data_IF_464395284653
#
_entry.id   IF_464395284653
#
_cell.length_a   1.000
_cell.length_b   1.000
_cell.length_c   1.000
_cell.angle_alpha   90.00
_cell.angle_beta   90.00
_cell.angle_gamma   90.00
#
_symmetry.space_group_name_H-M   'P 1'
#
loop_
_entity.id
_entity.type
_entity.pdbx_description
1 polymer ?
#
# COMPACT_ATOMS: atom_id res chain seq x y z
N UNK A 1 -28.66 -45.81 21.09
CA UNK A 1 -27.64 -45.78 22.12
C UNK A 1 -26.50 -45.54 21.94
N UNK A 2 -26.06 -45.08 23.27
CA UNK A 2 -24.58 -44.15 23.15
C UNK A 2 -23.78 -45.56 23.75
N UNK A 3 -22.71 -45.29 23.19
CA UNK A 3 -21.23 -45.91 23.86
C UNK A 3 -20.13 -44.66 23.77
N UNK A 4 -20.29 -44.25 25.04
CA UNK A 4 -18.92 -43.60 25.52
C UNK A 4 -17.74 -44.03 25.93
N UNK A 5 -16.82 -44.63 25.81
CA UNK A 5 -15.77 -44.02 26.38
C UNK A 5 -13.60 -44.50 25.89
N UNK A 6 -13.01 -43.00 26.29
CA UNK A 6 -11.89 -42.93 26.14
C UNK A 6 -11.12 -43.73 27.22
N UNK A 7 -9.77 -44.20 27.43
CA UNK A 7 -8.85 -43.28 27.62
C UNK A 7 -7.57 -43.60 26.94
N UNK A 8 -6.78 -42.61 27.36
CA UNK A 8 -4.78 -42.26 27.49
C UNK A 8 -4.14 -43.75 27.06
N UNK A 9 -3.01 -43.13 26.20
CA UNK A 9 -1.55 -43.55 26.49
C UNK A 9 -0.87 -42.40 25.82
N UNK A 10 -0.27 -42.04 27.23
CA UNK A 10 1.18 -40.70 26.70
C UNK A 10 2.17 -41.61 26.64
N UNK A 11 2.91 -41.29 25.36
CA UNK A 11 4.18 -41.80 26.08
C UNK A 11 5.11 -40.46 25.46
N UNK A 12 6.06 -39.95 26.57
CA UNK A 12 7.15 -38.97 26.61
C UNK A 12 8.52 -39.53 25.95
N UNK A 13 9.12 -38.85 25.00
CA UNK A 13 10.39 -39.17 24.76
C UNK A 13 11.12 -37.64 24.64
N UNK A 14 12.20 -37.58 24.93
CA UNK A 14 13.08 -36.68 25.52
C UNK A 14 14.06 -36.14 24.23
N UNK A 15 14.19 -34.83 23.75
CA UNK A 15 15.79 -34.89 23.70
C UNK A 15 16.12 -34.33 22.12
N UNK A 16 16.59 -33.48 21.56
CA UNK A 16 17.63 -32.98 21.08
C UNK A 16 18.05 -31.83 21.09
N UNK A 17 19.10 -31.05 21.55
CA UNK A 17 19.34 -29.75 21.52
C UNK A 17 19.98 -29.73 20.17
N UNK A 18 19.38 -28.70 19.45
CA UNK A 18 20.06 -28.49 18.85
C UNK A 18 20.52 -26.54 18.62
N UNK A 19 21.18 -26.16 18.56
CA UNK A 19 21.94 -25.50 18.75
C UNK A 19 21.03 -24.23 18.58
N UNK A 20 21.02 -23.21 18.83
CA UNK A 20 20.89 -21.44 18.62
C UNK A 20 21.78 -21.11 17.29
N UNK A 21 21.67 -21.77 16.27
CA UNK A 21 22.12 -20.74 15.36
C UNK A 21 21.76 -19.48 14.82
N UNK A 22 22.15 -18.42 15.72
CA UNK A 22 21.88 -16.94 15.49
C UNK A 22 22.37 -17.00 14.08
N UNK A 23 21.68 -17.53 12.58
CA UNK A 23 21.56 -16.53 11.70
C UNK A 23 21.53 -15.46 11.40
N UNK A 24 22.20 -14.46 11.52
CA UNK A 24 22.62 -12.94 11.57
C UNK A 24 21.33 -12.07 10.10
N UNK A 25 20.54 -11.66 10.09
CA UNK A 25 19.99 -10.99 8.68
C UNK A 25 21.40 -10.32 8.08
N UNK A 26 21.78 -11.46 7.17
CA UNK A 26 22.79 -10.31 6.43
C UNK A 26 21.92 -9.27 5.52
N UNK A 27 21.67 -8.11 6.12
CA UNK A 27 21.38 -6.95 5.04
C UNK A 27 22.27 -7.04 4.05
N UNK A 28 21.15 -7.32 2.90
CA UNK A 28 21.39 -7.06 1.74
C UNK A 28 20.94 -5.85 1.11
N UNK A 29 21.82 -5.09 1.06
CA UNK A 29 21.19 -3.65 0.39
C UNK A 29 20.11 -3.13 0.63
N UNK A 30 20.22 -1.80 1.50
CA UNK A 30 19.67 -0.58 1.10
C UNK A 30 19.74 0.18 -0.52
N UNK A 31 18.13 0.18 -0.58
CA UNK A 31 17.96 0.39 -2.30
C UNK A 31 19.33 1.86 -2.14
N UNK A 32 19.83 2.01 -2.98
CA UNK A 32 21.01 3.03 -3.45
C UNK A 32 20.38 4.54 -3.33
N UNK A 33 20.79 5.23 -2.13
CA UNK A 33 20.76 6.34 -1.91
C UNK A 33 21.58 7.04 -3.35
N UNK A 34 21.40 6.95 -4.19
CA UNK A 34 21.89 7.79 -5.56
C UNK A 34 21.35 9.12 -4.97
N UNK A 35 22.30 10.07 -4.14
CA UNK A 35 22.56 11.83 -4.40
C UNK A 35 22.54 11.84 -5.87
N UNK A 36 21.88 11.59 -6.64
CA UNK A 36 21.96 12.64 -7.81
C UNK A 36 22.08 13.93 -7.12
N UNK A 37 22.51 14.82 -7.04
CA UNK A 37 22.93 16.12 -6.44
C UNK A 37 22.90 16.84 -7.61
N UNK A 38 21.26 16.86 -7.92
CA UNK A 38 21.09 18.00 -9.41
C UNK A 38 20.45 18.85 -8.64
N UNK A 39 21.15 20.45 -8.20
CA UNK A 39 20.49 21.88 -7.93
C UNK A 39 18.45 21.47 -8.58
N UNK A 40 17.91 21.04 -7.49
CA UNK A 40 16.28 20.73 -7.50
C UNK A 40 16.29 22.53 -7.46
N UNK A 41 15.83 23.37 -8.82
CA UNK A 41 14.92 24.64 -8.39
C UNK A 41 13.65 24.08 -7.64
N UNK A 42 13.48 25.48 -7.52
CA UNK A 42 12.97 25.29 -5.87
C UNK A 42 11.13 25.16 -6.29
N UNK A 43 11.19 24.01 -6.68
CA UNK A 43 9.77 23.36 -7.39
C UNK A 43 9.76 21.68 -7.29
N UNK A 44 8.19 21.35 -7.48
CA UNK A 44 8.36 19.90 -7.36
C UNK A 44 8.74 19.04 -7.56
N UNK A 45 8.84 17.58 -7.53
CA UNK A 45 9.30 16.78 -8.46
C UNK A 45 8.96 16.75 -9.95
N UNK A 46 9.55 16.46 -11.30
CA UNK A 46 8.74 16.46 -12.26
C UNK A 46 7.79 15.55 -12.29
N UNK A 47 6.49 16.16 -12.86
CA UNK A 47 5.08 15.21 -12.89
C UNK A 47 4.62 15.04 -14.23
N UNK A 48 4.26 13.84 -14.07
CA UNK A 48 3.68 13.13 -15.85
C UNK A 48 2.15 13.69 -15.87
N UNK A 49 1.89 13.89 -17.25
CA UNK A 49 0.36 14.08 -17.54
C UNK A 49 -0.89 13.62 -16.60
N UNK A 50 -0.86 12.26 -16.10
CA UNK A 50 -1.24 11.85 -14.85
C UNK A 50 -1.10 11.97 -13.77
N UNK A 51 -0.34 12.77 -13.37
CA UNK A 51 -0.23 13.21 -11.86
C UNK A 51 -1.05 14.60 -12.19
N UNK A 52 -0.71 15.41 -12.84
CA UNK A 52 -1.04 16.43 -12.75
C UNK A 52 -2.69 16.37 -12.97
N UNK A 53 -3.57 15.98 -13.25
CA UNK A 53 -4.84 15.48 -13.57
C UNK A 53 -5.45 14.76 -12.31
N UNK A 54 -4.79 14.28 -11.91
CA UNK A 54 -4.92 13.30 -10.17
C UNK A 54 -5.00 14.39 -9.14
N UNK A 55 -3.85 15.29 -9.55
CA UNK A 55 -3.71 16.79 -8.66
C UNK A 55 -4.69 17.62 -8.95
N UNK A 56 -4.86 17.64 -9.80
CA UNK A 56 -6.05 18.62 -9.83
C UNK A 56 -7.63 18.37 -9.53
N UNK A 57 -7.98 16.97 -10.09
CA UNK A 57 -9.29 16.22 -9.66
C UNK A 57 -9.47 15.95 -8.31
N UNK A 58 -8.69 15.97 -7.51
CA UNK A 58 -8.34 14.83 -6.30
C UNK A 58 -8.14 16.70 -5.23
N UNK A 59 -7.83 17.91 -5.62
CA UNK A 59 -7.53 19.03 -5.17
C UNK A 59 -6.24 19.00 -4.03
N UNK A 60 -5.48 18.40 -5.06
CA UNK A 60 -3.85 18.52 -3.91
C UNK A 60 -2.63 19.46 -5.19
N UNK A 61 -3.31 20.15 -6.06
CA UNK A 61 -2.53 20.84 -7.10
C UNK A 61 -2.00 22.15 -6.12
N UNK A 62 -2.61 22.56 -5.39
CA UNK A 62 -2.25 23.57 -4.20
C UNK A 62 -1.37 23.33 -3.16
N UNK A 63 -1.10 22.20 -2.45
CA UNK A 63 -0.45 21.56 -2.00
C UNK A 63 0.92 21.60 -1.91
N UNK A 64 1.87 21.43 -0.75
CA UNK A 64 3.53 21.41 -0.69
C UNK A 64 3.33 20.15 -1.80
N UNK A 65 4.55 20.24 -2.37
CA UNK A 65 5.01 19.54 -2.97
C UNK A 65 5.38 17.72 -2.21
N UNK A 66 5.87 17.68 -0.86
CA UNK A 66 5.70 16.90 -0.07
C UNK A 66 4.32 16.24 0.29
N UNK A 67 3.40 16.88 0.50
CA UNK A 67 2.19 16.45 0.17
C UNK A 67 1.26 16.17 -0.79
N UNK A 68 1.58 16.72 -2.21
CA UNK A 68 1.42 16.14 -3.43
C UNK A 68 2.24 14.42 -3.83
N UNK A 69 3.68 14.56 -3.59
CA UNK A 69 4.24 13.37 -3.56
C UNK A 69 3.49 12.52 -3.11
N UNK A 70 3.20 12.70 -1.46
CA UNK A 70 2.27 11.43 -0.79
C UNK A 70 0.90 11.08 -1.45
N UNK A 71 0.47 11.86 -1.78
CA UNK A 71 -0.96 11.96 -2.60
C UNK A 71 -1.00 11.13 -4.00
N UNK A 72 -0.19 10.84 -4.50
CA UNK A 72 0.49 10.80 -5.88
C UNK A 72 0.79 9.14 -5.42
N UNK A 73 1.98 9.08 -4.41
CA UNK A 73 2.02 7.66 -4.16
C UNK A 73 0.92 6.64 -3.74
N UNK A 74 0.38 7.50 -2.46
CA UNK A 74 -1.16 6.74 -2.19
C UNK A 74 -1.92 6.30 -3.33
N UNK A 75 -2.20 7.81 -4.04
CA UNK A 75 -2.82 7.18 -5.34
C UNK A 75 -2.83 5.88 -6.12
N UNK A 76 -1.47 5.63 -6.50
CA UNK A 76 -0.73 4.62 -7.14
C UNK A 76 -1.30 3.51 -6.32
N UNK A 77 -0.86 3.61 -5.30
CA UNK A 77 -0.82 2.27 -4.15
C UNK A 77 -2.52 1.40 -4.27
N UNK A 78 -3.06 2.85 -4.31
CA UNK A 78 -4.68 2.20 -4.44
C UNK A 78 -5.03 1.21 -6.07
N UNK A 79 -4.78 1.83 -7.00
CA UNK A 79 -5.01 1.52 -8.20
C UNK A 79 -4.12 0.17 -8.56
N UNK A 80 -3.00 -0.13 -7.24
CA UNK A 80 -2.46 -1.73 -7.65
C UNK A 80 -3.19 -2.55 -6.54
N UNK A 81 -4.14 -1.92 -5.55
CA UNK A 81 -4.63 -2.87 -4.64
C UNK A 81 -6.33 -2.90 -5.78
N UNK A 82 -6.79 -2.22 -6.38
CA UNK A 82 -7.75 -2.68 -7.30
C UNK A 82 -6.83 -3.61 -8.07
N UNK A 83 -6.36 -3.82 -8.80
CA UNK A 83 -5.64 -4.58 -10.06
C UNK A 83 -5.56 -5.76 -9.03
N UNK A 84 -4.79 -5.81 -7.91
CA UNK A 84 -5.22 -7.29 -6.85
C UNK A 84 -6.67 -7.89 -6.61
N UNK A 85 -7.66 -7.30 -5.98
CA UNK A 85 -9.06 -7.19 -5.15
C UNK A 85 -9.97 -6.84 -6.29
N UNK A 86 -9.65 -5.94 -7.29
CA UNK A 86 -10.50 -5.98 -8.21
C UNK A 86 -11.42 -4.67 -8.03
N UNK A 87 -11.43 -3.84 -9.16
CA UNK A 87 -12.29 -2.50 -9.08
C UNK A 87 -13.69 -2.21 -9.22
N UNK A 88 -14.39 -3.48 -8.07
CA UNK A 88 -15.95 -3.09 -8.24
C UNK A 88 -16.20 -1.70 -7.33
N UNK A 89 -17.50 -1.31 -7.75
CA UNK A 89 -18.07 -0.60 -7.07
C UNK A 89 -17.60 -0.63 -5.21
N UNK A 90 -18.27 -1.83 -4.20
CA UNK A 90 -18.00 -1.86 -3.18
C UNK A 90 -16.78 -2.18 -2.71
N UNK A 91 -15.30 -2.12 -3.70
CA UNK A 91 -13.97 -2.34 -3.35
C UNK A 91 -13.54 -0.54 -3.46
N UNK A 92 -14.28 -0.43 -4.62
CA UNK A 92 -13.77 1.64 -4.51
C UNK A 92 -14.66 2.49 -3.22
N UNK A 93 -15.31 1.81 -2.58
CA UNK A 93 -16.01 2.86 -1.40
C UNK A 93 -15.31 2.47 -0.17
N UNK A 94 -15.01 0.80 -0.50
CA UNK A 94 -13.98 0.81 1.33
C UNK A 94 -13.10 1.47 1.27
N UNK A 95 -12.06 1.38 -0.19
CA UNK A 95 -11.06 2.00 0.02
C UNK A 95 -11.11 3.62 0.45
N UNK A 96 -11.97 4.20 -0.30
CA UNK A 96 -12.49 5.43 0.03
C UNK A 96 -12.81 5.64 1.80
N UNK A 97 -13.41 4.74 2.12
CA UNK A 97 -13.49 4.76 3.72
C UNK A 97 -12.34 4.53 4.39
N UNK A 98 -11.78 3.73 3.83
CA UNK A 98 -10.38 3.30 4.44
C UNK A 98 -9.68 4.79 4.91
N UNK A 99 -9.60 5.69 3.72
CA UNK A 99 -8.68 7.55 3.42
C UNK A 99 -9.51 7.97 4.75
N UNK A 100 -10.39 7.70 5.19
CA UNK A 100 -11.36 8.77 5.89
C UNK A 100 -10.59 9.12 7.00
N UNK A 101 -9.83 8.98 7.58
CA UNK A 101 -8.69 9.73 8.85
C UNK A 101 -7.35 10.43 7.72
N UNK A 102 -7.41 9.98 6.69
CA UNK A 102 -6.07 10.70 6.04
C UNK A 102 -6.15 11.80 4.41
N UNK A 103 -7.35 11.58 4.14
CA UNK A 103 -7.73 12.84 2.67
C UNK A 103 -9.12 13.64 3.31
N UNK A 104 -9.32 15.17 3.28
CA UNK A 104 -10.86 15.54 3.26
C UNK A 104 -11.47 15.08 2.42
N UNK A 105 -11.52 14.70 1.43
CA UNK A 105 -12.59 14.38 0.35
C UNK A 105 -11.56 12.65 0.07
N UNK A 106 -12.47 11.66 0.83
CA UNK A 106 -12.18 10.20 0.26
C UNK A 106 -12.53 9.89 -1.03
N UNK A 107 -13.89 9.78 -1.26
CA UNK A 107 -14.50 9.61 -2.53
C UNK A 107 -14.12 10.05 -3.61
N UNK A 108 -13.38 11.44 -3.63
CA UNK A 108 -12.96 12.23 -4.36
C UNK A 108 -11.25 11.76 -5.04
N UNK A 109 -10.90 11.43 -4.10
CA UNK A 109 -9.76 11.29 -4.17
C UNK A 109 -9.33 9.83 -4.86
N UNK A 110 -10.51 8.55 -4.48
CA UNK A 110 -10.07 7.49 -5.12
C UNK A 110 -11.09 7.49 -6.43
N UNK A 111 -12.14 8.24 -6.64
CA UNK A 111 -11.93 8.67 -8.19
C UNK A 111 -10.97 9.01 -8.58
N UNK A 112 -10.66 10.65 -8.74
CA UNK A 112 -9.49 11.13 -9.38
C UNK A 112 -7.98 9.87 -9.17
N UNK A 113 -7.70 9.33 -8.45
CA UNK A 113 -6.70 8.10 -8.55
C UNK A 113 -6.93 6.83 -9.77
N UNK A 114 -8.22 6.48 -9.86
CA UNK A 114 -8.91 5.91 -10.95
C UNK A 114 -9.00 6.46 -12.13
N UNK A 115 -9.13 7.32 -12.61
CA UNK A 115 -9.57 8.11 -13.50
C UNK A 115 -7.72 8.17 -14.47
N UNK A 116 -6.59 8.91 -13.15
CA UNK A 116 -5.54 9.19 -13.33
C UNK A 116 -4.80 7.78 -13.80
N UNK A 117 -4.87 6.49 -12.96
CA UNK A 117 -4.06 5.91 -12.83
C UNK A 117 -4.27 4.13 -13.60
N UNK A 118 -5.87 4.17 -13.62
CA UNK A 118 -6.45 3.03 -13.51
C UNK A 118 -7.73 2.55 -13.74
N UNK A 119 -7.80 3.64 -15.38
CA UNK A 119 -9.43 4.14 -15.61
C UNK A 119 -10.16 2.63 -16.18
N UNK A 120 -9.22 1.53 -16.35
CA UNK A 120 -10.08 0.36 -16.05
C UNK A 120 -11.03 -0.16 -15.42
N UNK A 121 -10.64 0.01 -14.28
CA UNK A 121 -11.56 0.29 -13.54
C UNK A 121 -13.30 1.48 -12.77
N UNK A 122 -13.07 2.54 -13.46
CA UNK A 122 -13.83 3.41 -14.14
C UNK A 122 -15.44 2.62 -13.80
N UNK A 123 -15.33 1.32 -14.74
CA UNK A 123 -16.65 0.96 -14.95
C UNK A 123 -17.44 -0.12 -14.32
#
# INVERSE_FOLDING_TARGET
MLSTTRPLTAVLAIAAAATLSVTTPTASAAPATGSAGGSSAPGCAPRSDADHVFLYESHFDEEPCDVQDAAIQLARADCDWLDVYGGSASNRIALAESHEDAVDYPYIFVHAAITAYCPHHEY
#
